data_IF_519004157266
#
_entry.id   IF_519004157266
#
_cell.length_a   1.000
_cell.length_b   1.000
_cell.length_c   1.000
_cell.angle_alpha   90.00
_cell.angle_beta   90.00
_cell.angle_gamma   90.00
#
_symmetry.space_group_name_H-M   'P 1'
#
loop_
_entity.id
_entity.type
_entity.pdbx_description
1 polymer ?
#
# COMPACT_ATOMS: atom_id res chain seq x y z
N UNK A 1 33.58 -0.36 -20.39
CA UNK A 1 33.64 -1.36 -19.63
C UNK A 1 32.96 -2.24 -18.11
N UNK A 2 31.99 -3.09 -18.82
CA UNK A 2 31.01 -3.65 -17.97
C UNK A 2 32.25 -4.74 -17.20
N UNK A 3 31.91 -4.13 -15.85
CA UNK A 3 33.25 -5.51 -14.90
C UNK A 3 32.02 -6.43 -14.30
N UNK A 4 31.74 -7.86 -14.81
CA UNK A 4 31.20 -8.78 -14.11
C UNK A 4 32.19 -8.76 -12.89
N UNK A 5 31.30 -8.88 -11.64
CA UNK A 5 32.06 -9.28 -10.15
C UNK A 5 31.88 -10.75 -10.20
N UNK A 6 32.48 -11.68 -9.92
CA UNK A 6 31.92 -13.15 -9.31
C UNK A 6 32.92 -13.00 -8.46
N UNK A 7 32.21 -13.06 -7.25
CA UNK A 7 32.45 -13.75 -5.90
C UNK A 7 32.95 -15.15 -5.37
N UNK A 8 34.69 -15.11 -5.14
CA UNK A 8 34.58 -17.16 -5.04
C UNK A 8 35.30 -16.87 -3.48
N UNK A 9 35.59 -17.82 -2.59
CA UNK A 9 36.44 -18.03 -1.74
C UNK A 9 37.72 -18.39 -2.24
N UNK A 10 38.37 -17.73 -1.14
CA UNK A 10 40.22 -18.08 -0.94
C UNK A 10 40.23 -19.14 0.05
N UNK A 11 41.46 -20.36 -0.38
CA UNK A 11 40.58 -21.65 -0.22
C UNK A 11 41.76 -21.86 1.17
N UNK A 12 42.58 -20.47 1.68
CA UNK A 12 43.22 -20.73 3.03
C UNK A 12 42.96 -19.15 3.94
N UNK A 13 42.39 -19.40 4.48
CA UNK A 13 42.82 -18.24 5.65
C UNK A 13 42.59 -18.81 6.73
N UNK A 14 43.32 -19.50 7.91
CA UNK A 14 43.50 -19.93 9.04
C UNK A 14 44.05 -18.48 9.80
N UNK A 15 43.22 -17.76 10.09
CA UNK A 15 43.25 -16.30 10.86
C UNK A 15 42.25 -17.00 12.24
N UNK A 16 43.42 -17.53 13.36
CA UNK A 16 42.91 -18.08 14.75
C UNK A 16 42.74 -16.84 15.69
N UNK A 17 41.00 -16.81 15.62
CA UNK A 17 40.82 -15.00 16.30
C UNK A 17 39.38 -14.73 16.08
N UNK A 18 39.07 -15.37 14.48
CA UNK A 18 37.42 -14.48 14.03
C UNK A 18 36.56 -15.57 13.69
N UNK A 19 35.75 -16.31 15.00
CA UNK A 19 34.93 -17.21 14.42
C UNK A 19 33.41 -16.43 13.43
N UNK A 20 33.14 -17.79 12.67
CA UNK A 20 32.42 -17.28 11.61
C UNK A 20 31.07 -16.16 11.67
N UNK A 21 30.96 -15.24 11.54
CA UNK A 21 30.12 -14.30 11.82
C UNK A 21 28.77 -14.65 10.98
N UNK A 22 29.17 -15.75 9.85
CA UNK A 22 28.31 -16.48 9.14
C UNK A 22 26.86 -17.42 9.54
N UNK A 23 27.66 -18.05 10.49
CA UNK A 23 26.78 -18.98 11.52
C UNK A 23 25.88 -17.91 12.51
N UNK A 24 25.93 -16.97 12.80
CA UNK A 24 24.82 -16.04 13.52
C UNK A 24 23.54 -15.42 12.52
N UNK A 25 24.51 -15.12 11.72
CA UNK A 25 23.28 -14.68 10.27
C UNK A 25 22.40 -15.16 9.91
N UNK A 26 22.79 -17.02 9.34
CA UNK A 26 22.42 -17.81 9.10
C UNK A 26 21.26 -18.54 9.73
N UNK A 27 21.65 -18.73 11.28
CA UNK A 27 20.51 -18.77 12.36
C UNK A 27 19.56 -17.51 12.52
N UNK A 28 19.94 -16.26 12.27
CA UNK A 28 18.86 -15.23 12.45
C UNK A 28 17.93 -15.48 11.12
N UNK A 29 18.21 -16.14 9.90
CA UNK A 29 17.31 -15.70 8.91
C UNK A 29 16.35 -16.83 8.87
N UNK A 30 17.01 -17.89 9.58
CA UNK A 30 15.81 -19.14 9.55
C UNK A 30 15.03 -18.46 11.30
N UNK A 31 15.46 -17.77 12.23
CA UNK A 31 14.12 -17.19 13.02
C UNK A 31 13.21 -16.33 12.03
N UNK A 32 13.59 -15.37 10.81
CA UNK A 32 12.72 -14.53 10.48
C UNK A 32 11.83 -15.52 9.46
N UNK A 33 12.46 -16.68 9.07
CA UNK A 33 11.35 -17.49 7.63
C UNK A 33 10.59 -18.29 8.83
N UNK A 34 11.01 -18.59 10.41
CA UNK A 34 9.90 -19.13 11.22
C UNK A 34 8.67 -18.12 11.39
N UNK A 35 9.37 -17.23 11.72
CA UNK A 35 7.99 -16.17 12.24
C UNK A 35 7.37 -15.68 10.98
N UNK A 36 7.25 -15.63 9.57
CA UNK A 36 6.94 -15.53 8.64
C UNK A 36 5.82 -16.39 8.03
N UNK A 37 6.77 -17.72 8.08
CA UNK A 37 6.12 -19.08 7.91
C UNK A 37 4.61 -18.54 8.80
N UNK A 38 4.72 -18.55 10.51
CA UNK A 38 3.76 -18.03 11.42
C UNK A 38 2.63 -17.55 11.26
N UNK A 39 3.30 -16.50 10.42
CA UNK A 39 2.70 -15.09 10.13
C UNK A 39 1.60 -15.65 9.33
N UNK A 40 2.17 -16.07 7.87
CA UNK A 40 0.97 -16.43 6.66
C UNK A 40 0.47 -17.35 6.80
N UNK A 41 0.94 -18.55 7.84
CA UNK A 41 -0.56 -19.91 8.02
C UNK A 41 -1.52 -18.68 8.64
N UNK A 42 -1.41 -17.86 9.72
CA UNK A 42 -2.27 -17.21 10.52
C UNK A 42 -3.70 -16.71 9.91
N UNK A 43 -2.43 -15.27 8.62
CA UNK A 43 -2.86 -14.59 7.85
C UNK A 43 -3.78 -15.66 6.73
N UNK A 44 -3.56 -16.73 6.31
CA UNK A 44 -3.95 -17.12 5.15
C UNK A 44 -5.28 -17.78 6.01
N UNK A 45 -5.39 -18.51 7.67
CA UNK A 45 -6.32 -19.27 8.23
C UNK A 45 -7.61 -17.94 8.34
N UNK A 46 -7.12 -16.80 8.42
CA UNK A 46 -8.02 -15.81 8.97
C UNK A 46 -8.83 -15.50 7.43
N UNK A 47 -8.05 -15.36 6.03
CA UNK A 47 -9.09 -14.74 4.82
C UNK A 47 -9.72 -16.09 4.92
N UNK A 48 -9.05 -17.48 4.81
CA UNK A 48 -10.15 -18.64 4.82
C UNK A 48 -11.76 -18.41 5.16
N UNK A 49 -11.58 -18.38 6.59
CA UNK A 49 -12.78 -17.70 7.49
C UNK A 49 -13.40 -16.69 7.03
N UNK A 50 -13.03 -15.82 6.38
CA UNK A 50 -13.85 -14.23 6.06
C UNK A 50 -14.48 -14.95 4.41
N UNK A 51 -13.94 -15.58 3.60
CA UNK A 51 -14.23 -16.38 2.42
C UNK A 51 -15.21 -17.38 2.79
N UNK A 52 -14.71 -17.89 3.87
CA UNK A 52 -16.63 -18.76 4.21
C UNK A 52 -17.72 -18.37 5.05
N UNK A 53 -17.33 -17.52 5.29
CA UNK A 53 -18.40 -16.60 5.85
C UNK A 53 -19.25 -15.62 5.21
N UNK A 54 -18.27 -15.19 4.25
CA UNK A 54 -18.79 -14.58 2.54
C UNK A 54 -19.48 -15.14 1.70
N UNK A 55 -19.25 -16.87 1.86
CA UNK A 55 -20.29 -17.48 0.57
C UNK A 55 -21.36 -18.30 1.58
N UNK A 56 -21.19 -18.06 3.14
CA UNK A 56 -22.43 -18.50 3.84
C UNK A 56 -23.42 -17.38 3.65
N UNK A 57 -22.87 -16.36 3.82
CA UNK A 57 -23.86 -14.86 4.01
C UNK A 57 -24.46 -14.40 2.32
N UNK A 58 -24.08 -15.12 1.85
CA UNK A 58 -24.30 -15.27 0.05
C UNK A 58 -25.55 -15.59 -0.38
N UNK A 59 -25.16 -17.24 0.14
CA UNK A 59 -26.27 -18.18 0.56
C UNK A 59 -27.60 -17.59 1.09
N UNK A 60 -27.67 -17.57 2.56
CA UNK A 60 -28.34 -16.71 2.96
C UNK A 60 -29.29 -15.84 2.77
N UNK A 61 -28.57 -14.72 2.16
CA UNK A 61 -29.11 -13.48 1.76
C UNK A 61 -30.08 -14.03 0.49
N UNK A 62 -29.66 -14.76 -0.32
CA UNK A 62 -30.04 -15.27 -1.39
C UNK A 62 -31.78 -15.86 -1.67
N UNK A 63 -31.25 -16.69 -0.20
CA UNK A 63 -32.49 -17.51 0.10
C UNK A 63 -33.61 -16.65 1.28
N UNK A 64 -33.27 -15.68 1.82
CA UNK A 64 -33.96 -14.58 2.44
C UNK A 64 -34.55 -13.76 1.68
N UNK A 65 -33.59 -13.14 0.52
CA UNK A 65 -34.31 -11.43 0.05
C UNK A 65 -34.30 -11.89 -1.17
N UNK A 66 -34.06 -13.01 -2.45
CA UNK A 66 -34.20 -13.56 -3.73
C UNK A 66 -33.26 -12.41 -4.51
N UNK A 67 -32.22 -12.12 -4.33
CA UNK A 67 -31.45 -11.00 -4.13
C UNK A 67 -29.75 -11.39 -4.25
N UNK A 68 -28.91 -10.96 -5.95
CA UNK A 68 -27.47 -11.10 -5.36
C UNK A 68 -27.17 -9.50 -4.80
N UNK A 69 -26.15 -10.31 -3.84
CA UNK A 69 -25.04 -9.24 -3.38
C UNK A 69 -24.50 -8.41 -3.99
N UNK A 70 -24.45 -6.99 -4.23
CA UNK A 70 -23.17 -6.45 -4.79
C UNK A 70 -21.85 -6.93 -4.45
N UNK A 71 -20.99 -6.90 -5.60
CA UNK A 71 -18.87 -7.43 -5.09
C UNK A 71 -18.67 -6.36 -4.27
N UNK A 72 -19.53 -4.99 -4.10
CA UNK A 72 -18.86 -4.32 -3.07
C UNK A 72 -18.55 -4.85 -1.66
N UNK A 73 -19.86 -5.27 -1.31
CA UNK A 73 -20.35 -5.61 0.08
C UNK A 73 -19.52 -7.18 -0.19
N UNK A 74 -19.51 -7.71 -0.85
CA UNK A 74 -18.72 -8.99 -0.94
C UNK A 74 -17.12 -8.72 -0.24
N UNK A 75 -16.42 -7.77 -0.94
CA UNK A 75 -14.93 -7.24 -1.11
C UNK A 75 -15.15 -6.83 0.68
N UNK A 76 -15.78 -6.10 1.10
CA UNK A 76 -15.58 -5.95 2.79
C UNK A 76 -15.67 -7.30 3.85
N UNK A 77 -16.08 -8.47 3.33
CA UNK A 77 -14.88 -9.37 4.00
C UNK A 77 -14.26 -10.25 4.49
N UNK A 78 -13.81 -9.41 3.12
CA UNK A 78 -12.02 -9.40 2.64
C UNK A 78 -11.10 -8.34 3.61
N UNK A 79 -10.32 -8.80 4.69
CA UNK A 79 -9.95 -7.33 5.18
C UNK A 79 -8.24 -7.22 4.19
N UNK A 80 -8.73 -6.28 3.65
CA UNK A 80 -7.12 -5.81 2.88
C UNK A 80 -6.29 -6.09 3.57
N UNK A 81 -5.75 -5.92 4.64
CA UNK A 81 -4.61 -5.54 5.80
C UNK A 81 -4.04 -7.31 5.82
N UNK A 82 -4.57 -8.16 5.88
CA UNK A 82 -4.51 -9.70 5.53
C UNK A 82 -3.67 -9.48 4.83
N UNK A 83 -4.37 -9.08 3.36
CA UNK A 83 -3.80 -9.54 1.79
C UNK A 83 -2.36 -8.50 1.35
N UNK A 84 -2.00 -8.14 2.04
CA UNK A 84 -1.01 -7.13 2.28
C UNK A 84 0.12 -8.02 3.42
N UNK A 85 -0.46 -8.45 4.25
CA UNK A 85 0.89 -9.23 5.36
C UNK A 85 1.03 -10.71 4.07
N UNK A 86 0.23 -10.88 4.17
CA UNK A 86 0.34 -12.43 3.05
C UNK A 86 1.66 -12.15 1.74
N UNK A 87 1.57 -10.20 1.29
CA UNK A 87 2.23 -10.38 0.20
C UNK A 87 3.54 -9.68 0.54
N UNK A 88 3.79 -9.10 1.58
CA UNK A 88 4.79 -8.88 2.44
C UNK A 88 5.69 -10.38 2.59
N UNK A 89 4.85 -11.52 3.17
CA UNK A 89 5.59 -12.64 3.71
C UNK A 89 6.06 -13.85 2.68
N UNK A 90 5.21 -13.42 1.94
CA UNK A 90 6.10 -14.23 0.54
C UNK A 90 7.05 -13.41 -0.49
N UNK A 91 7.19 -12.29 -0.36
CA UNK A 91 8.78 -11.32 -0.38
C UNK A 91 9.33 -11.45 0.40
N UNK A 92 9.56 -11.67 1.76
CA UNK A 92 10.02 -11.83 2.83
C UNK A 92 10.82 -12.98 2.43
N UNK A 93 9.35 -14.51 2.28
CA UNK A 93 10.21 -15.77 2.31
C UNK A 93 11.41 -16.14 1.12
N UNK A 94 10.83 -15.19 -0.09
CA UNK A 94 11.50 -15.18 -1.16
C UNK A 94 13.12 -14.71 -0.90
N UNK A 95 13.03 -13.58 -0.60
CA UNK A 95 14.04 -12.55 -0.26
C UNK A 95 14.71 -13.28 0.83
N UNK A 96 14.93 -13.93 1.63
CA UNK A 96 15.14 -14.27 2.60
C UNK A 96 15.88 -16.11 2.33
N UNK A 97 15.69 -16.39 1.35
CA UNK A 97 15.78 -18.03 0.83
C UNK A 97 17.08 -17.57 -0.47
N UNK A 98 17.05 -16.35 -1.29
CA UNK A 98 18.20 -15.68 -1.75
C UNK A 98 19.20 -15.19 -1.20
N UNK A 99 19.04 -14.34 0.03
CA UNK A 99 19.98 -14.00 0.81
C UNK A 99 20.57 -15.36 1.46
N UNK A 100 20.64 -15.82 1.64
CA UNK A 100 20.97 -18.05 2.14
C UNK A 100 21.71 -18.21 1.10
N UNK A 101 21.05 -17.97 -0.36
CA UNK A 101 21.78 -18.62 -1.26
C UNK A 101 22.82 -18.10 -1.59
N UNK A 102 23.19 -16.83 -1.47
CA UNK A 102 24.09 -15.53 -1.59
C UNK A 102 25.28 -16.25 -0.44
N UNK A 103 24.88 -16.26 0.53
CA UNK A 103 25.97 -15.87 2.14
C UNK A 103 26.48 -17.41 1.51
N UNK A 104 25.63 -18.58 0.72
CA UNK A 104 26.46 -20.08 0.47
C UNK A 104 27.16 -19.41 -0.85
N UNK A 105 27.06 -18.50 -1.30
CA UNK A 105 28.33 -18.31 -2.23
C UNK A 105 28.05 -18.74 -3.91
N UNK A 106 26.23 -19.38 -4.11
CA UNK A 106 25.75 -20.28 -5.12
C UNK A 106 25.74 -19.24 -6.37
N UNK A 107 25.00 -17.87 -6.02
CA UNK A 107 24.66 -16.77 -6.86
C UNK A 107 25.17 -15.76 -6.62
N UNK A 108 25.35 -14.75 -6.94
CA UNK A 108 25.81 -13.50 -6.94
C UNK A 108 24.84 -12.21 -7.27
N UNK A 109 23.38 -12.53 -6.99
CA UNK A 109 22.04 -11.38 -7.47
C UNK A 109 21.71 -11.00 -6.36
N UNK A 110 22.23 -9.72 -6.08
CA UNK A 110 22.03 -8.63 -4.83
C UNK A 110 20.87 -7.95 -4.96
N UNK A 111 20.87 -7.58 -6.32
CA UNK A 111 19.56 -6.65 -6.87
C UNK A 111 18.77 -7.06 -6.25
N UNK A 112 18.32 -8.34 -7.18
CA UNK A 112 16.99 -8.85 -6.82
C UNK A 112 16.52 -8.81 -5.53
N UNK A 113 17.54 -9.79 -4.60
CA UNK A 113 17.41 -9.74 -3.13
C UNK A 113 17.32 -8.41 -2.42
N UNK A 114 17.92 -7.65 -2.92
CA UNK A 114 17.59 -5.91 -2.07
C UNK A 114 16.40 -5.47 -2.42
N UNK A 115 15.76 -5.43 -3.64
CA UNK A 115 14.33 -5.17 -4.34
C UNK A 115 13.48 -5.69 -3.47
N UNK A 116 13.62 -7.72 -3.14
CA UNK A 116 12.69 -8.20 -2.56
C UNK A 116 12.05 -7.83 -0.81
N UNK A 117 13.56 -7.97 -0.14
CA UNK A 117 13.52 -7.82 1.25
C UNK A 117 12.88 -6.42 1.79
N UNK A 118 14.08 -5.47 0.80
CA UNK A 118 13.56 -3.75 0.88
C UNK A 118 12.07 -3.42 0.70
N UNK A 119 11.67 -3.93 -0.28
CA UNK A 119 10.01 -3.95 -0.76
C UNK A 119 9.14 -4.66 0.09
N UNK A 120 9.70 -5.78 0.80
CA UNK A 120 8.45 -6.53 1.76
C UNK A 120 8.90 -5.60 3.37
N UNK A 121 10.26 -5.24 3.64
CA UNK A 121 10.32 -4.44 5.15
C UNK A 121 9.26 -2.98 4.96
N UNK A 122 8.97 -2.60 3.75
CA UNK A 122 8.11 -1.52 3.52
C UNK A 122 6.24 -1.48 3.69
N UNK A 123 6.09 -2.92 2.78
CA UNK A 123 4.61 -3.55 3.49
C UNK A 123 5.15 -3.72 4.87
N UNK A 124 5.55 -4.23 5.61
CA UNK A 124 5.33 -4.46 6.83
C UNK A 124 5.48 -3.28 7.82
N UNK A 125 5.95 -2.14 7.43
CA UNK A 125 5.78 -0.76 7.92
C UNK A 125 4.64 -0.44 7.66
N UNK A 126 4.40 -0.52 6.54
CA UNK A 126 2.80 -0.16 6.39
C UNK A 126 1.82 -0.70 6.92
N UNK A 127 2.04 -2.09 7.26
CA UNK A 127 1.11 -3.17 7.92
C UNK A 127 0.82 -2.49 9.67
N UNK A 128 2.14 -1.96 9.91
CA UNK A 128 1.85 -1.39 11.32
C UNK A 128 0.81 -0.64 11.30
N UNK A 129 0.57 0.32 10.20
CA UNK A 129 -0.99 1.53 10.25
C UNK A 129 -1.94 0.80 10.63
N UNK A 130 -2.40 -0.69 10.77
CA UNK A 130 -3.62 -1.21 10.94
C UNK A 130 -3.54 -1.34 12.40
N UNK A 131 -2.70 -1.32 13.15
CA UNK A 131 -2.54 -1.30 14.49
C UNK A 131 -2.36 0.03 15.02
N UNK A 132 -2.27 0.97 14.03
CA UNK A 132 -2.86 2.69 14.63
C UNK A 132 -4.27 3.20 14.43
N UNK A 133 -4.90 1.79 13.82
CA UNK A 133 -6.35 2.02 13.78
C UNK A 133 -7.57 1.80 14.47
N UNK A 134 -6.66 0.92 15.55
CA UNK A 134 -7.45 0.70 16.66
C UNK A 134 -7.47 2.40 17.31
N UNK A 135 -7.01 2.79 17.32
CA UNK A 135 -6.76 4.25 18.16
C UNK A 135 -8.10 5.30 17.31
N UNK A 136 -9.21 5.54 17.83
CA UNK A 136 -10.57 6.36 17.39
C UNK A 136 -9.52 7.64 17.05
N UNK A 137 -8.82 8.35 17.16
CA UNK A 137 -8.21 9.37 16.39
C UNK A 137 -7.10 8.77 15.44
N UNK A 138 -6.65 8.34 15.18
CA UNK A 138 -6.27 7.94 14.07
C UNK A 138 -6.44 7.05 12.74
N UNK A 139 -8.00 6.56 13.13
CA UNK A 139 -8.56 5.48 12.43
C UNK A 139 -9.47 6.64 11.91
N UNK A 140 -9.60 8.04 11.85
CA UNK A 140 -10.57 8.87 11.03
C UNK A 140 -9.78 9.26 10.05
N UNK A 141 -7.94 9.20 10.17
CA UNK A 141 -7.50 9.70 8.38
C UNK A 141 -7.67 8.63 7.88
N UNK A 142 -7.14 7.69 8.37
CA UNK A 142 -7.10 6.05 7.54
C UNK A 142 -8.27 6.23 6.82
N UNK A 143 -9.77 6.08 7.49
CA UNK A 143 -10.96 6.25 6.78
C UNK A 143 -10.97 7.18 5.94
N UNK A 144 -10.77 8.46 5.83
CA UNK A 144 -10.47 9.69 5.17
C UNK A 144 -10.03 9.00 3.88
N UNK A 145 -8.44 8.58 3.94
CA UNK A 145 -8.04 8.27 2.68
C UNK A 145 -8.34 6.92 1.90
N UNK A 146 -8.98 6.28 2.63
CA UNK A 146 -9.99 5.24 2.34
C UNK A 146 -10.73 5.98 1.59
N UNK A 147 -11.69 6.48 1.78
CA UNK A 147 -13.08 7.61 1.25
C UNK A 147 -12.76 8.00 0.31
N UNK A 148 -11.33 9.36 0.36
CA UNK A 148 -10.55 9.77 -0.87
C UNK A 148 -10.58 9.28 -1.84
N UNK A 149 -9.99 8.43 -1.96
CA UNK A 149 -9.12 6.92 -2.98
C UNK A 149 -9.59 7.10 -4.26
N UNK A 150 -11.05 6.41 -4.05
CA UNK A 150 -12.14 6.18 -5.30
C UNK A 150 -11.54 7.85 -6.19
N UNK A 151 -12.32 8.74 -5.51
CA UNK A 151 -12.13 10.03 -6.40
C UNK A 151 -11.32 10.91 -6.53
N UNK A 152 -9.85 10.31 -5.80
CA UNK A 152 -8.57 11.16 -6.19
C UNK A 152 -8.39 10.07 -7.55
N UNK A 153 -8.21 9.18 -7.53
CA UNK A 153 -8.08 7.97 -8.93
C UNK A 153 -8.77 8.86 -9.96
N UNK A 154 -9.81 9.00 -9.95
CA UNK A 154 -10.87 9.73 -11.04
C UNK A 154 -10.15 10.77 -11.53
N UNK A 155 -9.78 12.03 -10.49
CA UNK A 155 -9.27 13.51 -10.67
C UNK A 155 -7.60 12.80 -11.48
N UNK A 156 -6.86 12.11 -11.10
CA UNK A 156 -5.74 11.74 -11.59
C UNK A 156 -6.07 11.20 -12.83
N UNK A 157 -6.81 10.28 -13.10
CA UNK A 157 -7.04 9.95 -14.55
C UNK A 157 -7.32 11.24 -15.53
N UNK A 158 -7.67 12.01 -15.08
CA UNK A 158 -8.32 13.06 -15.98
C UNK A 158 -6.82 14.04 -16.25
N UNK A 159 -6.21 14.13 -15.11
CA UNK A 159 -4.86 15.42 -14.90
C UNK A 159 -3.73 14.14 -15.58
N UNK A 160 -3.85 12.69 -15.54
CA UNK A 160 -2.93 11.95 -16.03
C UNK A 160 -2.80 12.17 -18.11
N UNK A 161 -4.30 12.67 -18.80
CA UNK A 161 -4.43 12.70 -19.45
C UNK A 161 -3.68 13.80 -20.38
N UNK A 162 -3.58 15.17 -19.58
CA UNK A 162 -3.17 16.05 -19.61
C UNK A 162 -1.87 16.01 -19.68
N UNK A 163 -1.45 15.68 -18.43
CA UNK A 163 0.10 15.49 -17.80
C UNK A 163 0.71 15.05 -19.33
N UNK A 164 0.02 13.72 -19.75
CA UNK A 164 0.43 13.02 -20.53
C UNK A 164 1.22 13.45 -22.08
N UNK A 165 -0.12 14.44 -22.72
CA UNK A 165 -0.16 15.43 -23.13
C UNK A 165 1.24 16.48 -23.20
N UNK A 166 1.20 17.11 -22.31
CA UNK A 166 2.49 18.20 -21.71
C UNK A 166 3.94 17.18 -21.86
N UNK A 167 4.08 15.80 -21.94
CA UNK A 167 4.98 15.13 -22.27
C UNK A 167 5.10 14.65 -23.36
N UNK A 168 4.29 14.30 -24.28
CA UNK A 168 4.51 14.33 -25.47
C UNK A 168 5.14 15.52 -26.62
N UNK A 169 4.60 16.43 -25.89
CA UNK A 169 4.93 17.76 -26.87
C UNK A 169 6.41 18.41 -26.46
N UNK A 170 6.82 18.21 -24.84
CA UNK A 170 7.80 18.33 -24.42
C UNK A 170 9.28 17.80 -24.94
N UNK A 171 9.06 16.33 -25.28
CA UNK A 171 9.82 15.62 -25.96
C UNK A 171 9.81 15.91 -27.11
N UNK A 172 9.10 15.92 -28.11
CA UNK A 172 8.58 16.51 -29.39
C UNK A 172 9.92 17.57 -29.81
N UNK A 173 9.32 18.69 -28.90
CA UNK A 173 9.77 19.97 -29.13
C UNK A 173 10.81 20.55 -28.53
N UNK A 174 11.13 19.81 -27.32
CA UNK A 174 12.37 20.53 -26.34
C UNK A 174 13.36 19.42 -26.26
N UNK A 175 13.10 18.48 -26.65
CA UNK A 175 13.56 17.24 -26.82
C UNK A 175 15.43 17.19 -27.21
N UNK A 176 15.50 17.77 -28.83
CA UNK A 176 16.45 18.04 -29.24
C UNK A 176 17.25 19.34 -28.45
N UNK A 177 16.69 20.06 -27.95
CA UNK A 177 17.30 21.67 -27.28
C UNK A 177 17.64 21.44 -25.81
N UNK A 178 17.03 20.33 -25.01
CA UNK A 178 17.10 20.19 -23.32
C UNK A 178 18.16 18.94 -23.09
N UNK A 179 18.62 19.00 -22.07
CA UNK A 179 18.99 17.25 -21.76
C UNK A 179 17.94 15.85 -21.25
N UNK A 180 17.38 17.14 -20.43
CA UNK A 180 16.08 16.44 -19.48
C UNK A 180 14.48 16.03 -20.36
N UNK A 181 14.87 16.81 -21.47
CA UNK A 181 13.25 16.29 -22.91
C UNK A 181 13.98 15.11 -23.38
N UNK A 182 15.11 14.55 -23.63
CA UNK A 182 15.26 13.51 -24.60
C UNK A 182 14.89 12.79 -24.38
N UNK A 183 14.43 11.53 -23.40
CA UNK A 183 13.56 10.60 -23.62
C UNK A 183 11.95 10.66 -22.63
N UNK A 184 11.11 9.91 -23.00
CA UNK A 184 9.66 10.31 -22.36
C UNK A 184 9.57 10.49 -21.12
N UNK A 185 10.76 9.43 -20.60
CA UNK A 185 10.79 8.75 -18.98
C UNK A 185 11.50 9.79 -18.16
N UNK A 186 12.85 10.71 -18.88
CA UNK A 186 13.43 11.93 -17.87
C UNK A 186 12.14 12.95 -18.25
N UNK A 187 11.31 12.73 -19.27
CA UNK A 187 10.15 14.48 -19.56
C UNK A 187 9.57 13.92 -18.20
N UNK A 188 8.90 12.75 -18.14
CA UNK A 188 7.85 12.80 -16.89
C UNK A 188 8.90 12.47 -15.59
N UNK A 189 10.13 12.39 -15.18
CA UNK A 189 11.00 12.92 -14.08
C UNK A 189 11.08 14.23 -14.06
N UNK A 190 11.72 15.02 -14.99
CA UNK A 190 11.52 16.23 -15.04
C UNK A 190 9.93 17.44 -14.72
N UNK A 191 8.99 17.04 -15.60
CA UNK A 191 7.81 17.84 -15.37
C UNK A 191 7.16 17.27 -13.76
N UNK A 192 7.47 16.08 -13.46
CA UNK A 192 7.32 15.67 -11.48
C UNK A 192 7.88 16.56 -10.95
N UNK A 193 9.11 16.71 -11.27
CA UNK A 193 9.93 17.51 -10.35
C UNK A 193 9.19 18.88 -10.12
N UNK A 194 9.26 19.32 -11.91
CA UNK A 194 8.36 21.12 -11.80
C UNK A 194 6.82 21.02 -10.74
N UNK A 195 6.45 19.68 -10.72
CA UNK A 195 5.27 19.96 -10.27
C UNK A 195 5.20 20.04 -8.59
N UNK A 196 6.56 19.38 -8.29
CA UNK A 196 6.97 19.37 -6.78
C UNK A 196 7.27 20.97 -6.72
N UNK A 197 7.70 21.46 -7.59
CA UNK A 197 8.30 23.03 -6.96
C UNK A 197 9.84 22.95 -7.42
N UNK A 198 10.56 21.56 -7.47
CA UNK A 198 11.81 21.23 -8.11
C UNK A 198 12.88 21.74 -9.01
N UNK A 199 13.71 22.60 -9.28
CA UNK A 199 14.44 22.53 -10.26
C UNK A 199 14.00 24.24 -11.11
N UNK A 200 13.22 24.25 -11.10
CA UNK A 200 12.24 25.30 -11.88
C UNK A 200 13.51 26.43 -13.23
N UNK A 201 14.37 26.91 -12.17
CA UNK A 201 15.05 27.80 -12.79
C UNK A 201 16.29 27.04 -13.62
N UNK A 202 16.43 25.51 -13.22
CA UNK A 202 17.49 25.55 -13.70
C UNK A 202 17.02 25.00 -15.49
N UNK A 203 15.65 24.64 -15.71
CA UNK A 203 14.97 24.39 -16.91
C UNK A 203 14.70 25.61 -17.78
N UNK A 204 14.47 26.45 -17.19
CA UNK A 204 14.17 28.04 -17.93
C UNK A 204 15.93 28.33 -18.39
N UNK A 205 16.82 28.21 -17.62
CA UNK A 205 17.96 28.59 -17.99
C UNK A 205 19.03 27.86 -19.01
N UNK A 206 18.71 26.55 -18.95
CA UNK A 206 19.23 25.25 -20.15
C UNK A 206 18.71 26.12 -21.22
N UNK A 207 17.55 26.51 -21.68
CA UNK A 207 16.73 26.74 -22.84
C UNK A 207 17.67 27.92 -23.63
N UNK A 208 17.91 29.08 -22.87
CA UNK A 208 18.66 30.63 -23.28
C UNK A 208 19.39 31.06 -24.61
N UNK A 209 19.91 29.23 -24.80
CA UNK A 209 21.29 29.44 -25.69
C UNK A 209 21.00 29.51 -27.24
N UNK A 210 20.16 28.80 -27.55
CA UNK A 210 19.61 27.86 -28.65
C UNK A 210 19.02 28.39 -29.75
N UNK A 211 17.74 28.90 -29.33
CA UNK A 211 16.76 29.54 -30.68
C UNK A 211 15.61 30.03 -30.17
N UNK A 212 15.58 31.34 -30.59
CA UNK A 212 14.36 32.38 -29.97
C UNK A 212 13.09 31.70 -30.07
N UNK A 213 12.65 31.19 -31.02
CA UNK A 213 11.37 30.81 -31.32
C UNK A 213 11.33 29.34 -30.46
N UNK A 214 11.91 28.78 -30.02
CA UNK A 214 11.82 27.37 -29.26
C UNK A 214 12.11 27.90 -28.16
N UNK A 215 13.17 28.75 -28.01
CA UNK A 215 13.17 29.57 -26.35
C UNK A 215 11.34 30.45 -26.11
N UNK A 216 11.15 30.95 -26.63
CA UNK A 216 9.59 31.57 -26.77
C UNK A 216 8.22 30.70 -26.54
N UNK A 217 8.64 29.49 -27.24
CA UNK A 217 7.58 28.20 -26.72
C UNK A 217 7.99 27.43 -25.80
N UNK A 218 8.98 27.15 -25.10
CA UNK A 218 9.54 26.69 -24.40
C UNK A 218 9.08 27.39 -22.70
N UNK A 219 9.09 28.94 -22.83
CA UNK A 219 8.92 29.98 -22.14
C UNK A 219 7.19 29.92 -21.55
N UNK A 220 6.34 29.86 -22.93
CA UNK A 220 4.84 29.26 -22.96
C UNK A 220 4.70 28.43 -22.40
N UNK A 221 4.96 27.11 -22.79
CA UNK A 221 4.96 25.80 -22.32
C UNK A 221 5.40 25.91 -20.60
N UNK A 222 6.38 26.00 -20.37
CA UNK A 222 6.49 25.61 -18.96
C UNK A 222 5.74 26.77 -17.87
N UNK A 223 5.58 27.99 -18.57
CA UNK A 223 4.62 28.84 -18.01
C UNK A 223 3.02 28.11 -17.59
N UNK A 224 2.63 27.75 -18.51
CA UNK A 224 1.38 27.20 -18.54
C UNK A 224 1.51 26.04 -18.06
N UNK A 225 2.15 24.82 -18.26
CA UNK A 225 2.53 23.98 -17.11
C UNK A 225 2.16 23.63 -16.04
N UNK A 226 3.25 24.50 -15.12
CA UNK A 226 3.48 25.38 -13.66
C UNK A 226 2.43 25.76 -13.16
N UNK A 227 1.53 27.04 -13.81
CA UNK A 227 0.92 27.39 -13.16
C UNK A 227 -0.61 26.44 -13.44
N UNK A 228 -0.93 25.60 -14.40
CA UNK A 228 -1.87 24.83 -14.26
C UNK A 228 -2.15 23.84 -13.94
N UNK A 229 -0.75 23.03 -13.02
CA UNK A 229 -1.13 21.65 -12.28
C UNK A 229 -0.33 22.06 -10.82
N UNK A 230 0.32 23.17 -10.86
CA UNK A 230 0.50 23.81 -9.14
C UNK A 230 -0.43 24.58 -8.40
N UNK A 231 -0.94 25.36 -9.49
CA UNK A 231 -2.15 26.07 -8.61
C UNK A 231 -3.62 25.95 -9.33
N UNK A 232 -3.56 24.83 -10.16
CA UNK A 232 -5.55 24.28 -9.90
C UNK A 232 -5.03 22.85 -10.05
N UNK A 233 -4.51 22.02 -10.11
CA UNK A 233 -4.27 20.64 -10.14
C UNK A 233 -4.43 20.41 -8.51
N UNK A 234 -3.24 20.58 -8.16
CA UNK A 234 -2.81 20.43 -6.67
C UNK A 234 -3.51 20.63 -5.85
N UNK A 235 -4.11 22.36 -6.15
CA UNK A 235 -4.95 22.89 -5.45
C UNK A 235 -6.30 22.07 -4.99
N UNK A 236 -6.81 21.47 -6.38
CA UNK A 236 -7.78 20.67 -6.30
C UNK A 236 -7.90 19.43 -5.80
N UNK A 237 -6.88 18.60 -5.86
CA UNK A 237 -6.42 17.51 -5.20
C UNK A 237 -6.30 17.66 -3.59
N UNK A 238 -5.86 18.59 -3.06
CA UNK A 238 -5.64 19.42 -2.05
C UNK A 238 -7.56 19.23 -1.59
N UNK A 239 -8.12 20.13 -2.12
CA UNK A 239 -9.50 20.38 -1.77
C UNK A 239 -10.33 19.06 -2.03
N UNK A 240 -10.02 17.97 -2.81
CA UNK A 240 -10.63 16.63 -2.92
C UNK A 240 -10.58 15.99 -1.53
N UNK A 241 -9.03 15.92 -1.04
CA UNK A 241 -8.67 15.37 0.04
C UNK A 241 -9.75 16.15 1.61
N UNK A 242 -9.39 17.10 1.43
CA UNK A 242 -9.88 18.01 2.77
C UNK A 242 -11.40 18.02 2.70
N UNK A 243 -12.12 17.92 1.63
CA UNK A 243 -13.49 17.80 1.27
C UNK A 243 -14.32 16.81 2.18
N UNK A 244 -13.34 15.33 1.66
CA UNK A 244 -13.44 14.14 2.31
C UNK A 244 -12.92 14.00 3.67
N UNK A 245 -11.83 14.45 4.17
CA UNK A 245 -11.60 15.01 6.00
C UNK A 245 -12.67 15.54 6.07
N UNK A 246 -13.63 16.73 6.25
CA UNK A 246 -14.51 17.19 6.68
C UNK A 246 -15.85 16.64 6.63
N UNK A 247 -16.35 16.07 5.44
CA UNK A 247 -17.46 15.07 5.25
C UNK A 247 -17.37 14.01 6.30
N UNK A 248 -16.00 13.35 6.68
CA UNK A 248 -15.71 12.35 7.60
C UNK A 248 -15.82 13.08 9.05
N UNK A 249 -15.33 13.98 8.92
CA UNK A 249 -15.49 14.89 10.69
C UNK A 249 -16.45 15.09 10.98
N UNK A 250 -17.55 15.99 9.97
CA UNK A 250 -18.63 15.76 9.98
C UNK A 250 -19.59 15.28 10.95
N UNK A 251 -20.08 14.22 9.97
CA UNK A 251 -21.17 13.31 9.81
C UNK A 251 -20.68 12.19 10.34
N UNK A 252 -19.38 11.93 11.14
CA UNK A 252 -18.94 10.68 11.91
C UNK A 252 -18.96 9.55 10.02
N UNK A 253 -18.11 8.54 11.18
CA UNK A 253 -18.13 7.33 9.75
C UNK A 253 -19.46 6.60 9.86
N UNK A 254 -20.36 7.08 10.61
CA UNK A 254 -22.23 7.14 10.51
C UNK A 254 -22.42 7.65 9.40
N UNK A 255 -21.81 8.41 8.55
CA UNK A 255 -22.53 9.48 7.51
C UNK A 255 -22.01 8.84 6.64
N UNK A 256 -21.36 7.90 6.30
CA UNK A 256 -21.40 7.06 5.18
C UNK A 256 -22.68 6.65 5.06
N UNK A 257 -23.10 5.93 4.01
CA UNK A 257 -24.35 5.22 3.87
C UNK A 257 -24.41 3.82 4.60
N UNK A 258 -25.20 3.44 5.10
CA UNK A 258 -25.32 2.11 5.76
C UNK A 258 -25.29 1.07 4.60
N UNK A 259 -24.32 0.34 4.56
CA UNK A 259 -24.37 -1.20 3.71
C UNK A 259 -25.22 -1.99 3.96
N UNK A 260 -25.97 -2.26 3.32
CA UNK A 260 -26.78 -3.73 3.73
C UNK A 260 -26.59 -4.96 4.80
N UNK A 261 -25.14 -4.87 4.61
CA UNK A 261 -24.72 -5.70 5.66
C UNK A 261 -24.43 -4.74 7.02
N UNK A 262 -24.18 -3.82 7.35
CA UNK A 262 -24.18 -3.07 8.40
C UNK A 262 -25.27 -2.76 9.05
N UNK A 263 -26.53 -2.72 8.18
CA UNK A 263 -28.04 -2.95 8.18
C UNK A 263 -28.91 -3.92 8.95
N UNK A 264 -27.71 -5.55 8.29
CA UNK A 264 -28.54 -6.65 8.69
C UNK A 264 -27.77 -6.98 9.83
N UNK A 265 -26.32 -6.40 10.21
CA UNK A 265 -25.76 -6.35 11.51
C UNK A 265 -26.53 -5.86 12.83
N UNK A 266 -27.09 -4.05 12.10
CA UNK A 266 -27.75 -3.93 13.46
C UNK A 266 -28.71 -4.52 13.83
N UNK A 267 -29.84 -5.09 12.69
CA UNK A 267 -30.89 -5.73 13.36
C UNK A 267 -30.49 -6.37 14.60
N UNK A 268 -29.60 -7.45 14.32
CA UNK A 268 -28.87 -8.10 15.98
C UNK A 268 -28.68 -7.19 17.29
N UNK A 269 -29.55 -7.26 17.81
CA UNK A 269 -29.31 -6.70 19.23
C UNK A 269 -28.98 -7.73 19.76
N UNK A 270 -28.44 -8.66 19.99
CA UNK A 270 -27.45 -9.83 20.75
C UNK A 270 -26.26 -9.69 20.45
N UNK A 271 -25.64 -9.57 22.11
CA UNK A 271 -24.00 -9.69 22.26
C UNK A 271 -23.19 -11.33 21.84
N UNK A 272 -22.22 -10.74 20.94
CA UNK A 272 -21.60 -12.26 20.79
C UNK A 272 -21.26 -13.12 21.68
N UNK A 273 -21.53 -13.02 23.25
CA UNK A 273 -21.80 -13.52 23.67
C UNK A 273 -22.87 -14.30 24.84
N UNK A 274 -24.19 -14.14 23.65
CA UNK A 274 -25.37 -14.57 24.14
C UNK A 274 -25.59 -16.00 24.23
N UNK A 275 -25.02 -16.81 23.60
CA UNK A 275 -24.79 -18.31 23.99
C UNK A 275 -25.89 -18.93 23.18
N UNK A 276 -26.73 -18.64 22.34
CA UNK A 276 -27.69 -18.73 21.50
C UNK A 276 -27.25 -19.49 20.10
N UNK A 277 -25.71 -19.56 20.05
CA UNK A 277 -24.81 -19.82 18.58
C UNK A 277 -24.27 -21.24 19.11
N UNK A 278 -23.84 -21.47 20.29
CA UNK A 278 -23.36 -22.68 20.39
C UNK A 278 -23.98 -24.04 20.83
N UNK A 279 -24.45 -24.81 19.24
CA UNK A 279 -24.83 -25.97 19.58
C UNK A 279 -23.60 -26.84 20.54
N UNK A 280 -24.53 -27.45 21.39
CA UNK A 280 -23.58 -28.47 22.45
C UNK A 280 -22.38 -28.58 22.37
N UNK A 281 -21.77 -28.09 23.07
CA UNK A 281 -20.16 -29.37 23.45
C UNK A 281 -20.10 -28.61 25.41
N UNK A 282 -20.36 -29.80 26.10
CA UNK A 282 -20.25 -29.40 27.45
C UNK A 282 -19.00 -29.30 28.20
N UNK A 283 -18.58 -28.37 28.93
CA UNK A 283 -17.81 -28.66 30.24
C UNK A 283 -16.30 -28.30 29.63
N UNK A 284 -15.80 -27.03 30.39
CA UNK A 284 -14.99 -27.10 31.74
C UNK A 284 -14.48 -25.41 31.55
N UNK A 285 -15.34 -24.81 32.79
CA UNK A 285 -14.71 -23.60 32.81
C UNK A 285 -13.37 -23.53 33.69
N UNK A 286 -12.44 -22.94 33.66
CA UNK A 286 -11.29 -22.51 34.04
C UNK A 286 -11.16 -20.99 34.67
N UNK A 287 -10.66 -21.40 35.87
CA UNK A 287 -10.49 -20.45 36.90
C UNK A 287 -9.93 -18.40 36.77
N UNK A 288 -9.84 -18.13 35.44
CA UNK A 288 -9.44 -16.93 35.10
C UNK A 288 -10.71 -16.22 34.50
N UNK A 289 -11.81 -15.89 34.84
CA UNK A 289 -12.73 -14.98 34.34
C UNK A 289 -12.48 -13.68 34.73
N UNK A 290 -12.02 -12.76 33.74
CA UNK A 290 -12.05 -11.35 33.56
C UNK A 290 -13.40 -11.27 32.67
N UNK A 291 -14.52 -10.69 33.42
CA UNK A 291 -15.68 -10.20 32.38
C UNK A 291 -15.67 -9.20 31.31
N UNK A 292 -16.36 -9.09 30.95
CA UNK A 292 -16.84 -7.85 29.78
C UNK A 292 -15.68 -6.67 29.63
N UNK A 293 -15.01 -6.49 28.20
CA UNK A 293 -15.38 -5.41 27.58
C UNK A 293 -17.00 -5.21 26.68
N UNK A 294 -17.25 -4.38 26.74
CA UNK A 294 -18.58 -4.33 25.95
C UNK A 294 -17.70 -3.32 24.93
N UNK A 295 -18.04 -4.17 23.32
CA UNK A 295 -17.73 -3.73 21.97
C UNK A 295 -18.74 -2.98 21.45
N UNK A 296 -18.42 -1.85 22.02
CA UNK A 296 -20.22 -0.80 21.54
C UNK A 296 -19.76 -0.68 20.01
N UNK A 297 -21.01 -0.51 19.08
CA UNK A 297 -21.02 -1.33 17.70
C UNK A 297 -20.28 -0.38 16.61
N UNK A 298 -19.76 0.80 17.04
CA UNK A 298 -19.04 1.89 17.28
C UNK A 298 -17.68 0.55 16.82
N UNK A 299 -17.06 0.31 17.87
CA UNK A 299 -16.19 -0.94 17.51
C UNK A 299 -15.40 -1.35 16.47
N UNK A 300 -16.78 -1.95 15.71
CA UNK A 300 -16.49 -3.14 14.51
C UNK A 300 -16.53 -1.94 13.11
N UNK A 301 -17.01 -0.88 13.30
CA UNK A 301 -16.82 0.00 12.44
C UNK A 301 -15.50 0.79 12.32
N UNK A 302 -14.46 0.56 13.40
CA UNK A 302 -12.92 0.72 13.11
C UNK A 302 -12.22 -0.03 13.34
N UNK A 303 -12.28 -1.30 12.86
CA UNK A 303 -11.45 -2.31 13.12
C UNK A 303 -11.31 -2.52 11.19
N UNK A 304 -12.35 -2.93 10.23
CA UNK A 304 -12.78 -3.49 8.43
C UNK A 304 -11.90 -2.06 7.59
#
# INVERSE_FOLDING_TARGET
LDNDVVIKECMDHSVLGYGPNDYKLLIFDIFVLGFCALSFILCARSIIRGVMLQKEFVKFYWLRYGRELPWAVRMEFLNGWYILLIISDILTFLGTIMKIGIEAKNFASYDVCSILLGTSTLLVWVGVIRYLSFFQKYNILIVTLRAAFPNVIRFCCCAAVIYLGYCFCGWIVLGPYHNKFRSLSTVSECLFSLINGDDMFVTFAEMRQKSTLVWLFSQLYLYTFISLFIYMVLSLFIALITGSYEAIKHHGISGLHPTELHEFIAECKDAPGSGKFREVESSMCSLFCCCNRTTTYEDTVFIN
#
